data_IF_139975130579
#
_entry.id   IF_139975130579
#
_cell.length_a   1.000
_cell.length_b   1.000
_cell.length_c   1.000
_cell.angle_alpha   90.00
_cell.angle_beta   90.00
_cell.angle_gamma   90.00
#
_symmetry.space_group_name_H-M   'P 1'
#
loop_
_entity.id
_entity.type
_entity.pdbx_description
1 polymer ?
#
# COMPACT_ATOMS: atom_id res chain seq x y z
N UNK A 1 -10.50 20.25 17.19
CA UNK A 1 -8.97 19.61 17.40
C UNK A 1 -8.02 19.52 16.69
N UNK A 2 -6.88 20.63 16.94
CA UNK A 2 -6.20 21.41 16.26
C UNK A 2 -4.90 20.02 16.17
N UNK A 3 -4.45 19.94 14.55
CA UNK A 3 -3.69 18.54 14.03
C UNK A 3 -2.53 19.52 13.93
N UNK A 4 -1.32 19.01 14.77
CA UNK A 4 -0.29 19.42 14.47
C UNK A 4 0.58 18.34 13.48
N UNK A 5 1.76 18.66 13.39
CA UNK A 5 2.36 18.43 12.25
C UNK A 5 2.82 16.81 12.05
N UNK A 6 2.94 16.51 13.54
CA UNK A 6 3.18 14.25 13.50
C UNK A 6 1.93 14.21 13.31
N UNK A 7 0.45 14.83 13.64
CA UNK A 7 -0.59 14.05 12.99
C UNK A 7 -1.19 13.96 11.52
N UNK A 8 -0.87 15.02 11.05
CA UNK A 8 -0.74 14.82 9.45
C UNK A 8 -0.12 14.12 8.29
N UNK A 9 1.67 14.32 9.68
CA UNK A 9 2.42 12.93 8.72
C UNK A 9 2.15 11.28 9.12
N UNK A 10 2.03 11.30 10.11
CA UNK A 10 0.98 9.72 10.75
C UNK A 10 -0.16 9.56 9.52
N UNK A 11 -0.94 10.59 9.62
CA UNK A 11 -2.04 10.97 8.84
C UNK A 11 -2.24 10.58 7.14
N UNK A 12 -0.92 10.95 6.93
CA UNK A 12 -0.52 11.11 5.17
C UNK A 12 -0.43 9.37 5.16
N UNK A 13 0.83 8.79 6.08
CA UNK A 13 1.03 7.51 5.73
C UNK A 13 -0.24 6.18 5.81
N UNK A 14 -1.12 6.94 7.01
CA UNK A 14 -2.22 5.79 7.71
C UNK A 14 -3.27 6.27 6.37
N UNK A 15 -3.23 7.32 5.99
CA UNK A 15 -4.14 7.47 4.88
C UNK A 15 -3.94 6.93 3.55
N UNK A 16 -2.79 6.30 3.11
CA UNK A 16 -2.38 5.62 2.38
C UNK A 16 -2.72 4.63 2.06
N UNK A 17 -2.56 3.60 3.20
CA UNK A 17 -2.49 2.49 3.24
C UNK A 17 -4.37 2.22 3.45
N UNK A 18 -5.32 3.29 4.02
CA UNK A 18 -6.42 3.15 4.42
C UNK A 18 -7.09 3.18 3.12
N UNK A 19 -6.63 4.06 2.18
CA UNK A 19 -7.37 4.68 0.78
C UNK A 19 -7.34 3.39 -0.12
N UNK A 20 -6.08 3.00 0.04
CA UNK A 20 -5.83 1.31 -0.33
C UNK A 20 -6.66 0.02 -0.05
N UNK A 21 -6.39 -0.22 0.50
CA UNK A 21 -7.35 -1.49 1.20
C UNK A 21 -8.77 -0.95 1.21
N UNK A 22 -9.45 0.16 1.11
CA UNK A 22 -10.71 0.47 0.48
C UNK A 22 -10.94 0.90 -0.57
N UNK A 23 -9.88 0.85 -1.78
CA UNK A 23 -9.59 1.46 -3.13
C UNK A 23 -9.87 -0.40 -3.94
N UNK A 24 -9.07 -1.21 -3.08
CA UNK A 24 -8.60 -2.20 -3.96
C UNK A 24 -10.14 -3.10 -4.29
N UNK A 25 -10.87 -2.90 -3.59
CA UNK A 25 -11.93 -3.76 -3.36
C UNK A 25 -13.03 -3.41 -4.71
N UNK A 26 -13.19 -2.43 -5.18
CA UNK A 26 -13.16 -2.15 -6.82
C UNK A 26 -12.59 -1.91 -7.70
N UNK A 27 -11.17 -2.54 -7.63
CA UNK A 27 -10.74 -2.14 -8.64
C UNK A 27 -10.38 -2.79 -9.72
N UNK A 28 -10.66 -2.50 -11.25
CA UNK A 28 -10.98 -2.98 -12.79
C UNK A 28 -12.67 -2.43 -12.80
N UNK A 29 -13.21 -2.17 -11.44
CA UNK A 29 -14.67 -2.01 -11.56
C UNK A 29 -15.07 -0.40 -12.23
N UNK A 30 -16.18 -0.26 -13.58
CA UNK A 30 -16.62 0.56 -14.00
C UNK A 30 -17.14 1.53 -13.30
N UNK A 31 -17.14 2.65 -12.49
CA UNK A 31 -17.18 3.82 -11.95
C UNK A 31 -19.35 3.72 -11.98
N UNK A 32 -19.58 3.94 -11.05
CA UNK A 32 -21.23 3.70 -11.12
C UNK A 32 -21.74 2.10 -11.45
N UNK A 33 -21.07 1.04 -11.39
CA UNK A 33 -21.54 0.07 -11.83
C UNK A 33 -21.47 -0.76 -10.20
N UNK A 34 -21.25 -0.24 -8.98
CA UNK A 34 -21.29 -0.98 -7.83
C UNK A 34 -21.84 -0.24 -7.09
N UNK A 35 -22.91 -0.85 -5.80
CA UNK A 35 -23.31 -0.11 -4.73
C UNK A 35 -21.72 0.70 -3.73
N UNK A 36 -21.90 1.88 -3.47
CA UNK A 36 -21.30 2.90 -3.00
C UNK A 36 -20.86 2.56 -1.70
N UNK A 37 -19.28 1.79 -1.27
CA UNK A 37 -18.76 1.32 -0.18
C UNK A 37 -18.53 2.24 0.61
N UNK A 38 -19.37 2.16 2.18
CA UNK A 38 -19.13 2.87 3.16
C UNK A 38 -18.17 2.36 4.17
N UNK A 39 -17.56 1.33 4.09
CA UNK A 39 -16.34 0.27 4.84
C UNK A 39 -15.59 -0.08 4.10
N UNK A 40 -14.48 -0.17 4.98
CA UNK A 40 -13.20 -1.34 4.18
C UNK A 40 -13.72 -2.67 4.70
N UNK A 41 -14.14 -3.38 2.90
CA UNK A 41 -14.67 -4.61 3.01
C UNK A 41 -13.79 -5.85 2.69
N UNK A 42 -13.27 -5.76 1.73
CA UNK A 42 -11.97 -6.37 1.30
C UNK A 42 -12.46 -6.58 -0.01
N UNK A 43 -12.54 -8.06 -0.08
CA UNK A 43 -12.42 -8.70 -1.66
C UNK A 43 -11.65 -8.00 -2.84
N UNK A 44 -12.55 -7.53 -3.71
CA UNK A 44 -11.60 -6.70 -5.00
C UNK A 44 -11.08 -8.27 -5.72
N UNK A 45 -10.23 -8.29 -6.98
CA UNK A 45 -9.75 -8.66 -7.64
C UNK A 45 -8.77 -9.75 -7.21
N UNK A 46 -8.11 -9.77 -5.85
CA UNK A 46 -7.41 -10.57 -4.82
C UNK A 46 -8.22 -11.33 -3.91
N UNK A 47 -9.56 -11.14 -3.61
CA UNK A 47 -9.90 -11.80 -2.40
C UNK A 47 -9.61 -11.45 -1.21
N UNK A 48 -9.22 -10.10 -0.72
CA UNK A 48 -8.61 -9.88 0.24
C UNK A 48 -9.49 -9.48 1.87
N UNK A 49 -9.11 -9.80 2.60
CA UNK A 49 -9.66 -9.10 4.00
C UNK A 49 -10.34 -8.09 4.62
N UNK A 50 -10.96 -7.76 5.44
CA UNK A 50 -11.36 -5.82 5.49
C UNK A 50 -10.06 -5.36 6.41
N UNK A 51 -9.25 -4.93 5.32
CA UNK A 51 -8.13 -3.79 6.04
C UNK A 51 -6.68 -4.58 5.20
N UNK A 52 -6.67 -5.53 4.76
CA UNK A 52 -5.61 -5.58 4.07
C UNK A 52 -5.42 -4.75 2.51
N UNK A 53 -3.95 -4.48 2.45
CA UNK A 53 -3.54 -3.64 0.97
C UNK A 53 -2.75 -3.76 0.11
N UNK A 54 -2.90 -3.24 -0.78
CA UNK A 54 -1.80 -4.21 -1.59
C UNK A 54 -0.51 -3.58 -2.15
N UNK A 55 -0.22 -3.13 -3.90
CA UNK A 55 1.54 -2.75 -4.18
C UNK A 55 1.70 -1.50 -3.13
N UNK A 56 0.81 -0.66 -3.67
CA UNK A 56 0.93 0.53 -2.79
C UNK A 56 1.52 0.28 -1.78
N UNK A 57 0.94 0.48 -0.42
CA UNK A 57 1.27 0.22 1.08
C UNK A 57 2.53 -0.60 0.84
N UNK A 58 3.03 -1.43 0.52
CA UNK A 58 3.92 -2.59 0.22
C UNK A 58 5.39 -1.84 -0.28
N UNK A 59 5.21 -0.63 -1.34
CA UNK A 59 5.89 -0.08 -2.03
C UNK A 59 6.47 1.02 -1.25
N UNK A 60 5.59 1.59 -0.38
CA UNK A 60 5.45 3.10 0.91
C UNK A 60 6.15 2.50 2.03
N UNK A 61 5.77 1.10 2.45
CA UNK A 61 6.32 0.72 3.35
C UNK A 61 8.41 0.39 3.24
N UNK A 62 8.76 -0.38 2.05
CA UNK A 62 9.61 0.17 1.55
C UNK A 62 10.39 0.69 1.44
N UNK A 63 10.03 2.20 0.98
CA UNK A 63 10.62 3.62 0.69
C UNK A 63 10.53 3.86 2.02
N UNK A 64 9.48 4.17 2.88
CA UNK A 64 9.85 4.79 4.45
C UNK A 64 10.75 4.07 4.80
N UNK A 65 10.91 2.33 5.10
CA UNK A 65 12.06 1.80 5.88
C UNK A 65 13.66 2.32 5.36
N UNK A 66 13.74 2.45 3.82
CA UNK A 66 15.09 2.76 3.38
C UNK A 66 15.15 3.74 4.02
N UNK A 67 14.30 5.44 3.78
CA UNK A 67 14.52 6.67 4.47
C UNK A 67 15.08 6.67 6.10
N UNK A 68 14.19 5.67 6.78
CA UNK A 68 14.65 5.44 7.96
C UNK A 68 16.27 5.26 8.21
N UNK A 69 16.43 3.55 7.74
CA UNK A 69 17.47 3.23 8.38
C UNK A 69 18.55 3.84 7.23
N UNK A 70 18.47 4.29 6.33
CA UNK A 70 19.66 5.33 5.67
C UNK A 70 19.95 6.29 6.09
N UNK A 71 19.00 7.00 6.65
CA UNK A 71 19.02 8.95 6.82
C UNK A 71 18.53 9.79 6.40
N UNK A 72 18.95 9.25 4.71
CA UNK A 72 18.62 10.06 3.52
C UNK A 72 17.94 9.27 2.36
N UNK A 73 17.89 9.97 1.06
CA UNK A 73 17.31 9.15 0.13
C UNK A 73 18.22 8.09 -0.79
N UNK A 74 18.06 6.74 -0.49
CA UNK A 74 18.96 5.60 -1.43
C UNK A 74 18.40 4.94 -2.43
N UNK A 75 18.58 5.05 -3.30
CA UNK A 75 17.57 4.65 -4.84
C UNK A 75 18.22 3.20 -4.71
N UNK A 76 19.83 3.01 -4.50
CA UNK A 76 20.07 1.54 -4.32
C UNK A 76 19.17 0.63 -3.40
N UNK A 77 19.20 1.71 -2.27
CA UNK A 77 18.39 0.84 -1.17
C UNK A 77 17.21 0.54 -1.05
N UNK A 78 16.55 1.45 -1.26
CA UNK A 78 14.98 1.57 -2.19
C UNK A 78 14.57 0.23 -3.44
N UNK A 79 15.23 0.51 -4.12
CA UNK A 79 15.14 -0.76 -5.00
C UNK A 79 15.16 -2.14 -4.90
N UNK A 80 16.70 -2.26 -3.81
CA UNK A 80 16.50 -4.03 -3.34
C UNK A 80 15.68 -4.30 -2.42
N UNK A 81 14.69 -3.24 -1.57
CA UNK A 81 13.81 -3.46 -0.48
C UNK A 81 12.82 -3.80 -1.71
N UNK A 82 12.45 -3.06 -2.39
CA UNK A 82 11.22 -3.12 -3.52
C UNK A 82 11.46 -4.79 -4.00
N UNK A 83 12.64 -5.20 -4.53
CA UNK A 83 13.32 -6.59 -4.57
C UNK A 83 12.86 -7.53 -4.53
N UNK A 84 13.31 -7.59 -2.56
CA UNK A 84 12.93 -8.23 -1.48
C UNK A 84 10.89 -8.38 -1.57
N UNK A 85 10.27 -6.96 -1.59
CA UNK A 85 8.80 -7.35 -1.53
C UNK A 85 8.64 -8.07 -2.62
N UNK A 86 8.85 -8.20 -3.80
CA UNK A 86 8.57 -8.55 -5.09
C UNK A 86 9.01 -10.30 -5.17
N UNK A 87 10.01 -10.49 -4.37
CA UNK A 87 10.61 -12.16 -4.83
C UNK A 87 10.01 -13.06 -3.44
N UNK A 88 9.79 -12.22 -2.06
CA UNK A 88 9.98 -12.80 -0.65
C UNK A 88 8.70 -12.13 -0.34
N UNK A 89 7.89 -11.21 -0.79
CA UNK A 89 6.76 -10.91 0.25
C UNK A 89 7.34 -9.57 1.03
N UNK A 90 8.19 -9.47 1.28
CA UNK A 90 8.97 -8.33 2.49
C UNK A 90 8.04 -7.40 2.36
N UNK A 91 7.17 -6.83 3.29
CA UNK A 91 5.97 -6.11 3.49
C UNK A 91 4.74 -6.13 2.62
N UNK A 92 4.65 -7.75 2.63
CA UNK A 92 3.64 -8.02 1.99
C UNK A 92 2.20 -8.63 2.84
N UNK A 93 1.04 -7.68 2.88
CA UNK A 93 0.07 -8.63 3.94
C UNK A 93 -0.19 -9.50 3.62
N UNK A 94 0.66 -9.99 2.12
CA UNK A 94 -0.28 -12.00 2.12
C UNK A 94 0.79 -12.89 2.13
N UNK A 95 1.97 -12.38 2.92
CA UNK A 95 3.63 -12.73 2.98
C UNK A 95 3.72 -13.23 1.18
N UNK A 96 3.49 -12.51 0.36
CA UNK A 96 3.74 -12.92 -0.86
C UNK A 96 3.77 -11.46 -1.85
N UNK A 97 4.11 -11.22 -2.94
CA UNK A 97 3.94 -10.17 -3.89
C UNK A 97 3.01 -10.39 -4.71
N UNK A 98 1.70 -9.43 -4.73
CA UNK A 98 0.58 -9.51 -5.87
C UNK A 98 0.22 -8.09 -6.10
N UNK A 99 -0.43 -7.89 -7.01
CA UNK A 99 -0.76 -6.59 -7.59
C UNK A 99 0.48 -6.13 -7.92
N UNK A 100 1.71 -6.37 -8.47
CA UNK A 100 2.35 -5.08 -8.96
C UNK A 100 2.16 -4.93 -10.20
N UNK A 101 2.58 -3.98 -10.41
CA UNK A 101 1.78 -3.55 -12.13
C UNK A 101 3.22 -3.82 -12.93
N UNK A 102 3.04 -4.08 -14.54
CA UNK A 102 3.48 -4.53 -15.39
C UNK A 102 4.61 -3.65 -15.84
N UNK A 103 4.91 -2.22 -15.34
CA UNK A 103 6.14 -1.34 -15.38
C UNK A 103 7.20 -1.26 -13.93
N UNK A 104 6.58 -2.12 -13.06
CA UNK A 104 7.48 -2.19 -12.19
C UNK A 104 8.44 -3.46 -11.88
N UNK A 105 7.41 -4.50 -12.70
CA UNK A 105 7.55 -5.91 -12.88
C UNK A 105 8.96 -6.17 -13.67
#
# INVERSE_FOLDING_TARGET
>A
MDLNLQDRARGALLGLATGDALGTTLEFTRPGSFTPLTDITGGGPFDLAPGEWTDDTSMALCLAESLVQCGTFDAHDQMRRYLRWYREGYYSVKGHCFDIGGATA
#
